data_IF_488772666660
#
_entry.id   IF_488772666660
#
_cell.length_a   1.000
_cell.length_b   1.000
_cell.length_c   1.000
_cell.angle_alpha   90.00
_cell.angle_beta   90.00
_cell.angle_gamma   90.00
#
_symmetry.space_group_name_H-M   'P 1'
#
loop_
_entity.id
_entity.type
_entity.pdbx_description
1 polymer ?
#
# COMPACT_ATOMS: atom_id res chain seq x y z
N UNK A 1 -2.95 16.16 14.59
CA UNK A 1 -3.54 15.02 14.17
C UNK A 1 -3.73 13.81 13.97
N UNK A 2 -3.32 12.72 15.23
CA UNK A 2 -2.81 11.68 14.83
C UNK A 2 -4.20 11.03 13.44
N UNK A 3 -3.04 10.62 12.17
CA UNK A 3 -3.71 9.54 11.19
C UNK A 3 -4.41 8.00 12.06
N UNK A 4 -5.10 7.77 12.96
CA UNK A 4 -5.68 6.36 12.93
C UNK A 4 -6.46 6.37 11.78
N UNK A 5 -6.78 4.89 11.66
CA UNK A 5 -7.66 4.55 10.83
C UNK A 5 -8.90 4.17 11.06
N UNK A 6 -9.57 4.61 10.30
CA UNK A 6 -10.94 4.59 10.98
C UNK A 6 -11.53 2.86 11.06
N UNK A 7 -10.97 2.28 12.31
CA UNK A 7 -11.02 1.14 12.32
C UNK A 7 -12.34 0.73 12.59
N UNK A 8 -13.35 1.50 13.09
CA UNK A 8 -14.94 1.19 12.91
C UNK A 8 -15.38 0.33 11.50
N UNK A 9 -14.75 0.89 10.44
CA UNK A 9 -15.75 0.23 8.87
C UNK A 9 -14.42 -0.85 8.56
N UNK A 10 -13.31 -0.52 9.35
CA UNK A 10 -11.96 -1.93 8.56
C UNK A 10 -11.98 -2.69 9.22
N UNK A 11 -12.50 -4.37 8.76
CA UNK A 11 -11.99 -5.12 9.53
C UNK A 11 -10.20 -5.77 9.19
N UNK A 12 -9.68 -6.15 10.67
CA UNK A 12 -8.20 -6.57 10.03
C UNK A 12 -8.48 -8.05 9.14
N UNK A 13 -7.61 -7.72 8.01
CA UNK A 13 -7.32 -8.64 7.14
C UNK A 13 -6.10 -9.83 7.62
N UNK A 14 -5.02 -9.17 7.63
CA UNK A 14 -4.02 -9.75 8.10
C UNK A 14 -2.71 -8.93 7.81
N UNK A 15 -1.66 -9.52 7.64
CA UNK A 15 -0.40 -8.92 7.55
C UNK A 15 0.26 -8.67 8.86
N UNK A 16 1.74 -8.54 9.21
CA UNK A 16 2.41 -8.49 10.47
C UNK A 16 1.97 -7.99 11.40
N UNK A 17 2.19 -8.15 12.75
CA UNK A 17 1.39 -7.51 13.94
C UNK A 17 2.17 -5.95 13.51
N UNK A 18 3.29 -5.55 12.99
CA UNK A 18 3.36 -3.89 12.67
C UNK A 18 3.19 -3.17 11.46
N UNK A 19 2.33 -3.90 10.75
CA UNK A 19 2.06 -3.89 9.86
C UNK A 19 0.60 -4.39 9.34
N UNK A 20 -0.71 -3.85 10.11
CA UNK A 20 -1.54 -4.54 9.86
C UNK A 20 -2.47 -3.90 8.30
N UNK A 21 -3.13 -5.04 7.82
CA UNK A 21 -3.85 -5.09 6.40
C UNK A 21 -5.51 -4.79 7.08
N UNK A 22 -6.21 -4.08 6.72
CA UNK A 22 -7.19 -4.18 6.41
C UNK A 22 -8.56 -4.13 5.49
N UNK A 23 -10.02 -4.67 5.31
CA UNK A 23 -10.49 -5.25 4.83
C UNK A 23 -12.01 -3.72 4.93
N UNK A 24 -12.15 -3.30 3.69
CA UNK A 24 -13.00 -2.01 3.60
C UNK A 24 -14.41 -3.31 2.96
N UNK A 25 -15.22 -3.62 3.35
CA UNK A 25 -16.25 -4.65 2.61
C UNK A 25 -17.34 -3.88 2.00
N UNK A 26 -17.62 -2.24 2.11
CA UNK A 26 -18.14 -1.81 1.02
C UNK A 26 -17.79 -1.32 0.02
N UNK A 27 -16.03 -1.13 -0.18
CA UNK A 27 -15.47 -0.66 -1.25
C UNK A 27 -14.90 -1.79 -1.94
N UNK A 28 -14.70 -2.71 -1.19
CA UNK A 28 -13.93 -3.85 -2.18
C UNK A 28 -12.11 -3.97 -1.52
N UNK A 29 -12.13 -2.87 -1.19
CA UNK A 29 -10.58 -2.37 -0.78
C UNK A 29 -10.12 -2.46 0.41
N UNK A 30 -8.25 -2.87 0.39
CA UNK A 30 -7.64 -2.83 0.94
C UNK A 30 -6.80 -2.01 1.91
N UNK A 31 -6.57 -1.08 2.74
CA UNK A 31 -5.77 -0.70 3.61
C UNK A 31 -4.62 -1.19 4.36
N UNK A 32 -3.90 -0.18 4.08
CA UNK A 32 -2.50 -0.24 5.20
C UNK A 32 -1.92 0.60 5.03
N UNK A 33 -0.72 1.24 6.18
CA UNK A 33 -0.07 2.14 6.19
C UNK A 33 1.34 1.98 6.23
N UNK A 34 1.93 2.84 5.29
CA UNK A 34 3.35 3.01 5.75
C UNK A 34 3.99 3.88 6.84
N UNK A 35 5.24 4.24 7.58
CA UNK A 35 5.29 5.24 8.22
C UNK A 35 7.04 5.44 7.42
N UNK A 36 6.68 6.90 7.15
CA UNK A 36 7.94 7.15 6.67
C UNK A 36 9.42 7.38 8.00
N UNK A 37 8.69 7.42 8.72
CA UNK A 37 10.11 7.29 9.67
C UNK A 37 10.58 6.66 10.54
N UNK A 38 9.88 4.79 9.56
CA UNK A 38 10.83 3.78 9.93
C UNK A 38 11.84 3.40 8.67
N UNK A 39 12.59 2.24 8.63
CA UNK A 39 13.13 2.19 7.68
C UNK A 39 13.26 1.41 6.46
N UNK A 40 11.71 1.44 6.81
CA UNK A 40 10.96 0.25 5.87
C UNK A 40 10.33 0.98 4.43
N UNK A 41 11.03 0.68 3.32
CA UNK A 41 10.45 1.33 2.10
C UNK A 41 9.19 0.92 1.93
N UNK A 42 8.60 2.38 1.30
CA UNK A 42 6.92 2.11 0.85
C UNK A 42 7.04 0.98 -0.04
N UNK A 43 7.97 0.82 -1.21
CA UNK A 43 8.07 -0.51 -2.19
C UNK A 43 8.07 -1.51 -1.51
N UNK A 44 8.52 -1.83 -0.14
CA UNK A 44 8.63 -3.30 0.58
C UNK A 44 7.08 -3.12 1.37
N UNK A 45 6.39 -2.57 1.45
CA UNK A 45 4.91 -2.42 2.53
C UNK A 45 3.99 -3.08 1.04
N UNK A 46 4.37 -2.14 0.17
CA UNK A 46 3.16 -2.61 -0.65
C UNK A 46 3.61 -4.12 -1.30
N UNK A 47 4.03 -4.46 -1.60
CA UNK A 47 5.34 -6.02 -1.61
C UNK A 47 4.29 -7.23 -0.77
N UNK A 48 4.35 -6.76 0.73
CA UNK A 48 4.10 -7.32 1.91
C UNK A 48 2.42 -7.33 1.60
N UNK A 49 2.39 -6.37 1.36
CA UNK A 49 0.23 -6.17 1.35
C UNK A 49 -0.35 -6.73 0.38
N UNK A 50 0.37 -6.56 -0.55
CA UNK A 50 -0.22 -7.79 -1.95
C UNK A 50 0.31 -8.65 -1.57
N UNK A 51 1.01 -9.22 -1.55
CA UNK A 51 1.42 -11.07 -1.22
C UNK A 51 0.24 -11.14 0.01
N UNK A 52 0.22 -10.82 1.14
CA UNK A 52 -0.95 -10.65 1.84
C UNK A 52 -2.41 -11.46 1.52
N UNK A 53 -2.83 -10.08 0.73
CA UNK A 53 -4.12 -9.92 -0.30
C UNK A 53 -4.54 -11.41 -1.05
N UNK A 54 -3.24 -11.71 -2.08
CA UNK A 54 -3.03 -12.54 -2.84
C UNK A 54 -2.98 -14.02 -2.01
N UNK A 55 -2.09 -13.69 -1.37
CA UNK A 55 -2.14 -15.09 -0.67
C UNK A 55 -1.05 -15.82 -1.38
N UNK A 56 0.22 -14.96 -1.94
CA UNK A 56 0.80 -16.09 -2.72
C UNK A 56 2.32 -15.21 -1.84
N UNK A 57 3.72 -15.53 -1.81
CA UNK A 57 4.77 -15.53 -1.39
C UNK A 57 5.06 -14.81 -2.19
N UNK A 58 5.86 -13.32 -1.53
CA UNK A 58 6.41 -12.51 -2.20
C UNK A 58 7.61 -12.61 -3.20
N UNK A 59 8.11 -14.13 -2.93
CA UNK A 59 9.05 -14.43 -4.30
C UNK A 59 8.57 -14.87 -5.35
N UNK A 60 7.01 -15.02 -5.37
CA UNK A 60 6.58 -15.51 -6.33
C UNK A 60 5.63 -14.78 -6.92
N UNK A 61 5.81 -13.15 -6.94
CA UNK A 61 4.78 -11.98 -7.09
C UNK A 61 5.72 -11.77 -8.53
N UNK A 62 5.41 -11.00 -9.20
CA UNK A 62 6.08 -10.50 -10.26
C UNK A 62 6.91 -9.31 -9.66
N UNK A 63 8.11 -8.94 -10.44
CA UNK A 63 8.92 -8.08 -9.48
C UNK A 63 7.96 -6.37 -9.83
N UNK A 64 8.10 -5.71 -8.79
CA UNK A 64 7.45 -4.25 -8.79
C UNK A 64 8.04 -3.43 -9.54
N UNK A 65 9.04 -3.72 -10.07
CA UNK A 65 10.33 -3.04 -10.97
C UNK A 65 9.54 -2.94 -12.50
N UNK A 66 8.55 -3.82 -12.84
CA UNK A 66 7.92 -4.57 -13.74
C UNK A 66 6.80 -3.48 -13.99
N UNK A 67 5.76 -2.89 -12.71
CA UNK A 67 4.95 -2.01 -12.60
C UNK A 67 5.30 -1.07 -12.40
N UNK A 68 6.14 -0.56 -11.66
CA UNK A 68 6.73 0.93 -11.45
C UNK A 68 8.02 0.66 -10.96
N UNK A 69 8.76 2.01 -10.86
CA UNK A 69 10.03 2.26 -10.37
C UNK A 69 9.88 2.11 -9.08
N UNK A 70 10.59 0.78 -7.95
CA UNK A 70 10.65 1.25 -6.78
C UNK A 70 11.47 2.60 -6.13
N UNK A 71 12.45 2.67 -6.84
CA UNK A 71 13.68 3.22 -6.47
C UNK A 71 13.15 4.80 -6.77
N UNK A 72 12.17 5.05 -7.24
CA UNK A 72 11.67 6.34 -7.38
C UNK A 72 10.85 6.57 -6.63
N UNK A 73 9.99 5.52 -6.62
CA UNK A 73 8.79 5.51 -5.71
C UNK A 73 9.05 5.48 -4.01
N UNK A 74 10.20 4.76 -3.51
CA UNK A 74 10.62 5.14 -2.46
C UNK A 74 11.26 6.44 -2.24
N UNK A 75 11.85 7.19 -2.79
CA UNK A 75 12.02 8.33 -2.99
C UNK A 75 10.76 9.14 -2.88
N UNK A 76 10.26 9.40 -3.73
CA UNK A 76 9.11 10.18 -3.55
C UNK A 76 8.60 10.17 -2.30
N UNK A 77 8.62 9.31 -1.61
CA UNK A 77 7.39 9.59 -0.65
C UNK A 77 8.26 8.98 0.80
N UNK A 78 9.91 9.12 0.65
CA UNK A 78 10.42 9.27 1.69
C UNK A 78 11.23 10.14 1.91
N UNK A 79 9.74 11.16 3.05
CA UNK A 79 10.56 12.38 3.66
C UNK A 79 10.66 12.53 5.24
N UNK A 80 12.12 11.81 5.17
CA UNK A 80 11.96 11.89 6.28
C UNK A 80 12.94 12.96 7.21
N UNK A 81 13.25 14.15 6.46
CA UNK A 81 13.25 15.72 6.73
C UNK A 81 12.29 16.28 7.06
N UNK A 82 11.22 16.20 6.19
CA UNK A 82 9.75 16.93 6.35
C UNK A 82 9.94 18.09 5.49
N UNK A 83 10.93 18.12 4.53
CA UNK A 83 11.01 19.29 3.70
C UNK A 83 9.89 18.87 2.66
N UNK A 84 9.61 17.95 2.22
CA UNK A 84 8.69 17.71 0.88
C UNK A 84 7.04 18.48 1.40
N UNK A 85 6.91 19.91 1.56
CA UNK A 85 5.67 19.93 1.39
C UNK A 85 4.56 19.89 0.72
N UNK A 86 3.46 19.15 1.03
CA UNK A 86 2.31 19.18 0.20
C UNK A 86 2.24 17.93 -0.54
N UNK A 87 3.12 17.00 0.10
CA UNK A 87 2.91 15.26 -0.12
C UNK A 87 1.80 14.97 0.26
N UNK A 88 1.26 14.93 1.30
CA UNK A 88 -0.03 14.68 1.39
C UNK A 88 -1.08 14.73 0.68
N UNK A 89 -1.29 15.16 -0.67
CA UNK A 89 -2.15 15.76 -1.29
C UNK A 89 -2.03 15.41 -2.48
N UNK A 90 -0.22 14.03 -2.68
CA UNK A 90 -0.25 13.52 -3.68
C UNK A 90 -0.83 11.98 -3.32
N UNK A 91 -1.07 11.59 -4.65
CA UNK A 91 -1.35 9.87 -5.11
C UNK A 91 -0.97 9.76 -6.03
N UNK A 92 -0.28 7.99 -5.90
CA UNK A 92 0.29 7.49 -6.67
C UNK A 92 -0.42 6.13 -7.49
N UNK A 93 -0.95 5.72 -8.07
CA UNK A 93 -1.81 4.34 -8.71
C UNK A 93 -0.87 3.69 -9.76
N UNK A 94 -1.20 2.90 -9.74
CA UNK A 94 -0.35 1.32 -10.41
C UNK A 94 -1.05 0.47 -10.22
N UNK A 95 -1.05 -0.35 -11.17
CA UNK A 95 -0.98 -2.10 -11.20
C UNK A 95 0.08 -2.64 -11.14
N UNK A 96 -0.36 -3.67 -10.15
CA UNK A 96 0.53 -4.66 -9.64
C UNK A 96 0.03 -5.97 -9.23
N UNK A 97 0.22 -7.19 -9.23
CA UNK A 97 -0.58 -8.51 -9.04
C UNK A 97 -1.84 -8.49 -8.63
N UNK A 98 -1.82 -8.04 -9.82
CA UNK A 98 -3.39 -8.04 -10.45
C UNK A 98 -4.33 -7.12 -9.35
N UNK A 99 -3.66 -5.98 -8.92
CA UNK A 99 -4.44 -4.86 -7.94
C UNK A 99 -4.19 -4.00 -8.70
N UNK A 100 -5.23 -2.82 -8.03
CA UNK A 100 -4.86 -1.27 -8.23
C UNK A 100 -4.24 -0.83 -6.95
N UNK A 101 -3.12 -0.52 -7.11
CA UNK A 101 -2.40 0.08 -6.04
C UNK A 101 -2.02 1.65 -5.70
N UNK A 102 -2.46 2.40 -4.96
CA UNK A 102 -2.94 3.98 -4.62
C UNK A 102 -2.00 4.21 -3.42
N UNK A 103 -1.00 4.91 -3.64
CA UNK A 103 -0.17 5.45 -2.51
C UNK A 103 -0.72 6.72 -2.30
N UNK A 104 -0.97 6.93 -0.96
CA UNK A 104 -1.01 8.20 -1.18
C UNK A 104 0.13 8.95 -0.10
N UNK A 105 0.54 10.24 -0.13
CA UNK A 105 1.27 11.16 0.43
C UNK A 105 0.91 10.88 1.67
N UNK A 106 -0.06 10.99 2.07
CA UNK A 106 -0.45 10.65 4.17
C UNK A 106 0.17 9.45 4.63
N UNK A 107 0.43 8.16 3.83
CA UNK A 107 1.00 7.21 4.36
C UNK A 107 -0.24 6.07 4.09
N UNK A 108 -1.27 6.28 3.61
CA UNK A 108 -1.99 5.09 3.68
C UNK A 108 -1.55 4.80 1.95
N UNK A 109 -2.18 3.09 1.49
CA UNK A 109 -2.05 2.17 0.80
C UNK A 109 -3.38 1.77 0.59
N UNK A 110 -3.99 2.39 -0.84
CA UNK A 110 -5.09 1.16 -0.92
C UNK A 110 -4.62 0.48 -1.62
N UNK A 111 -5.29 -0.88 -1.81
CA UNK A 111 -4.92 -2.28 -2.67
C UNK A 111 -6.85 -2.22 -3.01
N UNK A 112 -6.61 -2.45 -4.00
CA UNK A 112 -7.84 -3.03 -4.75
C UNK A 112 -7.64 -3.98 -5.95
N UNK A 113 -8.37 -5.38 -5.59
CA UNK A 113 -8.07 -6.43 -6.22
C UNK A 113 -8.80 -6.37 -7.57
N UNK A 114 -8.40 -6.41 -9.11
CA UNK A 114 -8.75 -5.97 -10.20
C UNK A 114 -9.89 -7.66 -10.10
N UNK A 115 -11.00 -7.18 -10.41
CA UNK A 115 -12.08 -8.32 -10.89
C UNK A 115 -11.84 -8.54 -12.05
N UNK A 116 -11.75 -9.90 -11.81
CA UNK A 116 -11.31 -10.83 -13.43
C UNK A 116 -12.66 -10.88 -14.03
N UNK A 117 -12.47 -10.63 -15.40
CA UNK A 117 -13.65 -11.31 -16.60
C UNK A 117 -14.06 -12.01 -16.42
N UNK A 118 -15.59 -12.24 -15.81
CA UNK A 118 -15.94 -13.51 -15.95
C UNK A 118 -16.98 -13.45 -17.13
N UNK A 119 -15.53 -15.13 -17.65
CA UNK A 119 -16.36 -15.31 -19.09
C UNK A 119 -17.37 -16.55 -19.01
#
# INVERSE_FOLDING_TARGET
>A
MSHSPPTDRLTRFGGPANRPVYYDDRRGTYHTWYDRGEYEPVSTAILMAVSSIRGIDPEYLEPLRDAIDPDALNELFNDWDGQKRGLESVAVSFIYGQCTVTVHGDGEIVIEPMALPVT
#
